data_IF_754583388929
#
_entry.id   IF_754583388929
#
_cell.length_a   1.000
_cell.length_b   1.000
_cell.length_c   1.000
_cell.angle_alpha   90.00
_cell.angle_beta   90.00
_cell.angle_gamma   90.00
#
_symmetry.space_group_name_H-M   'P 1'
#
loop_
_entity.id
_entity.type
_entity.pdbx_description
1 polymer ?
#
# COMPACT_ATOMS: atom_id res chain seq x y z
N UNK A 1 -85.46 -19.78 19.86
CA UNK A 1 -85.57 -18.67 19.60
C UNK A 1 -84.28 -18.27 18.66
N UNK A 2 -84.52 -18.35 17.54
CA UNK A 2 -83.56 -17.59 16.35
C UNK A 2 -82.91 -16.40 16.35
N UNK A 3 -81.68 -16.56 16.39
CA UNK A 3 -80.64 -15.59 15.61
C UNK A 3 -80.28 -16.01 14.56
N UNK A 4 -80.18 -14.73 13.51
CA UNK A 4 -79.83 -14.69 11.71
C UNK A 4 -78.23 -15.05 12.02
N UNK A 5 -78.17 -15.60 11.26
CA UNK A 5 -76.52 -15.65 10.41
C UNK A 5 -76.20 -15.09 8.95
N UNK A 6 -76.00 -13.63 9.59
CA UNK A 6 -75.86 -12.53 8.40
C UNK A 6 -74.90 -12.96 7.69
N UNK A 7 -75.12 -13.58 6.31
CA UNK A 7 -73.81 -13.58 4.99
C UNK A 7 -73.17 -12.56 4.59
N UNK A 8 -71.45 -12.57 5.19
CA UNK A 8 -70.80 -11.16 4.42
C UNK A 8 -70.60 -11.65 3.31
N UNK A 9 -70.85 -10.03 2.88
CA UNK A 9 -70.63 -9.82 1.52
C UNK A 9 -69.18 -9.87 1.11
N UNK A 10 -68.89 -10.36 0.23
CA UNK A 10 -67.28 -10.44 -0.11
C UNK A 10 -67.05 -9.25 -1.19
N UNK A 11 -66.21 -8.85 -0.85
CA UNK A 11 -65.86 -7.23 -1.49
C UNK A 11 -64.97 -7.32 -2.88
N UNK A 12 -65.16 -7.03 -3.51
CA UNK A 12 -64.57 -7.53 -5.21
C UNK A 12 -63.49 -6.40 -5.00
N UNK A 13 -62.59 -5.74 -3.85
CA UNK A 13 -61.96 -5.08 -3.87
C UNK A 13 -60.07 -6.08 -3.77
N UNK A 14 -60.61 -7.00 -2.86
CA UNK A 14 -59.15 -7.96 -2.77
C UNK A 14 -59.02 -9.13 -4.17
N UNK A 15 -59.24 -8.55 -5.35
CA UNK A 15 -59.05 -9.39 -6.29
C UNK A 15 -58.03 -9.15 -7.15
N UNK A 16 -57.72 -7.57 -7.22
CA UNK A 16 -57.04 -7.24 -7.66
C UNK A 16 -55.24 -6.83 -6.97
N UNK A 17 -55.00 -7.99 -6.02
CA UNK A 17 -53.77 -7.78 -5.28
C UNK A 17 -52.75 -8.11 -6.35
N UNK A 18 -51.23 -7.21 -6.80
CA UNK A 18 -50.61 -7.59 -7.72
C UNK A 18 -49.37 -8.95 -7.46
N UNK A 19 -49.42 -9.75 -8.15
CA UNK A 19 -49.11 -11.16 -8.07
C UNK A 19 -47.67 -10.34 -7.15
N UNK A 20 -47.77 -11.53 -6.21
CA UNK A 20 -46.34 -11.99 -5.15
C UNK A 20 -44.94 -12.09 -5.80
N UNK A 21 -43.99 -11.57 -6.01
CA UNK A 21 -42.85 -11.83 -6.80
C UNK A 21 -42.23 -12.54 -6.72
N UNK A 22 -41.90 -13.31 -7.48
CA UNK A 22 -40.89 -13.79 -8.24
C UNK A 22 -39.59 -14.75 -6.82
N UNK A 23 -39.80 -16.08 -6.83
CA UNK A 23 -38.71 -16.73 -5.57
C UNK A 23 -37.46 -16.10 -5.96
N UNK A 24 -36.59 -15.58 -4.55
CA UNK A 24 -35.39 -14.44 -4.54
C UNK A 24 -34.12 -15.82 -4.75
N UNK A 25 -34.65 -17.04 -4.51
CA UNK A 25 -33.53 -18.29 -4.25
C UNK A 25 -32.88 -18.26 -5.96
N UNK A 26 -33.22 -18.48 -6.55
CA UNK A 26 -32.74 -18.29 -8.37
C UNK A 26 -31.71 -17.24 -8.48
N UNK A 27 -32.14 -16.49 -8.18
CA UNK A 27 -31.79 -14.85 -8.48
C UNK A 27 -30.46 -14.86 -7.41
N UNK A 28 -30.52 -15.71 -6.07
CA UNK A 28 -29.42 -15.94 -5.25
C UNK A 28 -28.40 -16.59 -5.95
N UNK A 29 -28.87 -17.54 -6.27
CA UNK A 29 -28.06 -18.67 -6.68
C UNK A 29 -27.16 -17.98 -8.37
N UNK A 30 -27.53 -17.55 -8.80
CA UNK A 30 -27.41 -17.03 -10.20
C UNK A 30 -26.28 -16.05 -9.46
N UNK A 31 -26.40 -14.52 -9.29
CA UNK A 31 -25.24 -13.95 -8.34
C UNK A 31 -24.74 -14.93 -7.56
N UNK A 32 -24.59 -15.62 -6.38
CA UNK A 32 -23.75 -16.22 -5.92
C UNK A 32 -22.39 -17.23 -6.96
N UNK A 33 -23.47 -17.50 -8.22
CA UNK A 33 -22.52 -19.02 -9.16
C UNK A 33 -21.78 -17.61 -9.96
N UNK A 34 -22.14 -16.78 -10.22
CA UNK A 34 -21.38 -15.15 -11.32
C UNK A 34 -20.16 -14.84 -9.87
N UNK A 35 -20.22 -14.73 -8.57
CA UNK A 35 -18.82 -14.71 -7.79
C UNK A 35 -18.22 -15.68 -7.99
N UNK A 36 -18.43 -17.16 -7.69
CA UNK A 36 -17.93 -17.97 -7.64
C UNK A 36 -16.86 -18.15 -8.52
N UNK A 37 -17.39 -17.49 -10.01
CA UNK A 37 -16.88 -17.90 -11.51
C UNK A 37 -15.72 -16.93 -11.20
N UNK A 38 -16.11 -15.44 -10.49
CA UNK A 38 -14.78 -14.52 -10.49
C UNK A 38 -14.08 -14.68 -9.64
N UNK A 39 -14.07 -15.30 -8.43
CA UNK A 39 -13.03 -16.12 -7.34
C UNK A 39 -12.26 -17.15 -8.13
N UNK A 40 -12.95 -17.87 -8.64
CA UNK A 40 -12.09 -19.08 -9.49
C UNK A 40 -11.23 -18.43 -10.70
N UNK A 41 -11.70 -17.66 -11.55
CA UNK A 41 -10.83 -16.82 -11.91
C UNK A 41 -9.31 -16.48 -11.91
N UNK A 42 -10.07 -15.73 -10.69
CA UNK A 42 -8.73 -15.13 -9.71
C UNK A 42 -7.54 -16.23 -8.92
N UNK A 43 -8.22 -17.46 -8.75
CA UNK A 43 -7.44 -18.14 -8.09
C UNK A 43 -6.65 -19.22 -9.51
N UNK A 44 -7.35 -19.48 -10.28
CA UNK A 44 -6.68 -19.68 -11.47
C UNK A 44 -4.94 -18.87 -11.69
N UNK A 45 -5.26 -17.78 -11.90
CA UNK A 45 -4.56 -16.87 -12.15
C UNK A 45 -3.15 -16.63 -11.17
N UNK A 46 -3.80 -16.88 -9.77
CA UNK A 46 -2.58 -16.82 -8.56
C UNK A 46 -2.16 -17.47 -9.16
N UNK A 47 -2.74 -19.05 -9.01
CA UNK A 47 -1.79 -20.19 -9.12
C UNK A 47 -1.02 -20.28 -10.42
N UNK A 48 -1.11 -19.57 -11.49
CA UNK A 48 -0.28 -19.37 -12.69
C UNK A 48 0.82 -18.81 -12.22
N UNK A 49 0.65 -17.20 -12.00
CA UNK A 49 1.92 -16.34 -11.02
C UNK A 49 2.48 -17.16 -10.31
N UNK A 50 2.11 -18.12 -9.61
CA UNK A 50 2.58 -18.96 -8.50
C UNK A 50 3.63 -20.13 -8.79
N UNK A 51 2.96 -20.78 -10.21
CA UNK A 51 3.57 -21.74 -10.12
C UNK A 51 4.52 -22.22 -11.55
N UNK A 52 3.89 -20.72 -12.78
CA UNK A 52 4.92 -20.58 -14.07
C UNK A 52 5.58 -19.56 -13.99
N UNK A 53 5.44 -18.49 -13.02
CA UNK A 53 5.92 -17.52 -12.85
C UNK A 53 6.67 -17.59 -11.86
N UNK A 54 6.85 -18.53 -10.71
CA UNK A 54 7.41 -18.13 -9.54
C UNK A 54 8.93 -18.12 -9.26
N UNK A 55 9.89 -18.68 -10.64
CA UNK A 55 11.34 -18.37 -11.08
C UNK A 55 11.69 -16.80 -11.18
N UNK A 56 10.93 -16.23 -11.89
CA UNK A 56 10.84 -14.86 -12.21
C UNK A 56 10.49 -14.04 -10.62
N UNK A 57 9.51 -14.19 -9.59
CA UNK A 57 9.07 -13.28 -8.78
C UNK A 57 10.40 -13.98 -7.86
N UNK A 58 10.70 -15.19 -7.72
CA UNK A 58 11.98 -15.46 -6.78
C UNK A 58 13.54 -14.53 -7.33
N UNK A 59 13.87 -14.66 -8.09
CA UNK A 59 14.77 -13.79 -8.81
C UNK A 59 14.59 -12.16 -8.24
N UNK A 60 13.88 -11.92 -8.57
CA UNK A 60 13.28 -10.64 -8.50
C UNK A 60 13.53 -10.01 -6.95
N UNK A 61 12.59 -11.11 -6.07
CA UNK A 61 12.49 -11.12 -4.67
C UNK A 61 14.18 -11.20 -4.10
N UNK A 62 14.98 -12.28 -4.67
CA UNK A 62 16.59 -12.15 -4.08
C UNK A 62 17.47 -10.98 -4.59
N UNK A 63 17.03 -10.02 -5.65
CA UNK A 63 17.96 -9.26 -5.63
C UNK A 63 17.67 -7.94 -5.06
N UNK A 64 16.14 -7.87 -4.60
CA UNK A 64 16.41 -6.69 -3.58
C UNK A 64 16.38 -6.81 -2.10
N UNK A 65 16.69 -8.24 -1.76
CA UNK A 65 17.21 -8.93 -0.65
C UNK A 65 18.95 -8.63 -0.38
N UNK A 66 19.50 -9.42 -1.44
CA UNK A 66 20.37 -9.69 -1.86
C UNK A 66 21.04 -8.24 -2.39
N UNK A 67 20.85 -7.03 -1.78
CA UNK A 67 21.32 -5.72 -2.63
C UNK A 67 23.11 -5.95 -1.76
N UNK A 68 24.45 -6.41 -2.17
CA UNK A 68 25.65 -6.25 -2.00
C UNK A 68 25.64 -5.45 -2.02
N UNK A 69 26.15 -4.89 -0.81
CA UNK A 69 26.82 -3.59 -0.06
C UNK A 69 28.43 -4.10 0.45
N UNK A 70 29.20 -3.47 -0.86
CA UNK A 70 30.91 -3.72 -0.81
C UNK A 70 30.45 -3.12 0.24
N UNK A 71 31.99 -3.58 1.77
CA UNK A 71 31.89 -2.84 2.80
C UNK A 71 33.10 -2.71 2.39
N UNK A 72 33.33 -0.61 2.42
CA UNK A 72 35.17 -0.33 1.94
C UNK A 72 35.66 -0.77 3.20
N UNK A 73 36.91 -1.51 2.75
CA UNK A 73 38.00 -2.04 4.34
C UNK A 73 38.46 0.02 4.47
N UNK A 74 38.49 -0.26 5.95
CA UNK A 74 39.21 1.27 6.41
C UNK A 74 40.66 1.18 6.46
N UNK A 75 41.00 2.71 5.78
CA UNK A 75 42.13 2.73 5.42
C UNK A 75 43.12 3.13 6.53
N UNK A 76 44.49 2.29 6.23
CA UNK A 76 45.28 2.56 7.78
C UNK A 76 45.74 4.32 7.85
N UNK A 77 46.28 4.34 8.84
CA UNK A 77 46.86 6.02 9.49
C UNK A 77 48.20 5.74 8.67
N UNK A 78 48.95 6.41 8.12
CA UNK A 78 49.79 6.98 7.58
C UNK A 78 50.58 8.00 8.62
N UNK A 79 51.88 7.61 9.46
CA UNK A 79 52.63 8.16 10.30
C UNK A 79 53.88 8.45 9.68
N UNK A 80 54.58 9.67 9.65
CA UNK A 80 56.17 9.98 9.34
C UNK A 80 56.44 9.19 10.37
N UNK A 81 58.35 9.42 10.79
CA UNK A 81 59.06 8.39 11.37
C UNK A 81 59.01 8.71 12.95
N UNK A 82 58.83 9.84 13.10
CA UNK A 82 58.81 10.47 13.80
C UNK A 82 56.89 10.29 15.00
N UNK A 83 56.23 9.20 14.36
CA UNK A 83 54.96 8.86 14.82
C UNK A 83 53.91 9.86 14.48
N UNK A 84 54.36 11.48 13.96
CA UNK A 84 53.19 12.51 13.57
C UNK A 84 52.35 11.65 12.31
N UNK A 85 50.85 11.89 13.05
CA UNK A 85 49.88 11.61 11.98
C UNK A 85 49.56 12.96 10.77
N UNK A 86 49.65 11.96 9.78
CA UNK A 86 49.93 12.74 8.27
C UNK A 86 48.76 12.37 7.21
N UNK A 87 48.24 11.33 7.42
CA UNK A 87 46.94 11.22 7.06
C UNK A 87 46.27 10.33 8.08
N UNK A 88 44.73 10.30 8.13
CA UNK A 88 43.62 9.71 8.76
C UNK A 88 42.35 9.30 7.84
N UNK A 89 41.73 8.02 8.19
CA UNK A 89 40.29 8.22 8.11
C UNK A 89 39.38 9.02 8.79
N UNK A 90 38.83 9.81 8.39
CA UNK A 90 37.55 10.15 9.61
C UNK A 90 35.98 10.36 8.91
N UNK A 91 34.86 9.87 10.17
CA UNK A 91 34.01 9.52 9.90
C UNK A 91 32.95 10.96 9.59
N UNK A 92 32.57 11.31 8.83
CA UNK A 92 31.71 12.63 7.89
C UNK A 92 30.02 12.24 8.23
N UNK A 93 29.32 12.71 8.84
CA UNK A 93 28.62 12.95 8.02
C UNK A 93 27.71 13.88 7.49
N UNK A 94 26.91 13.60 6.18
CA UNK A 94 26.42 13.97 4.84
C UNK A 94 25.11 14.41 5.16
N UNK A 95 24.42 15.54 5.42
CA UNK A 95 22.60 15.47 5.41
C UNK A 95 22.01 16.19 3.98
N UNK A 96 21.72 15.02 3.29
CA UNK A 96 20.08 15.54 2.23
C UNK A 96 19.69 15.36 2.35
N UNK A 97 18.57 16.60 1.87
CA UNK A 97 17.29 16.45 2.06
C UNK A 97 16.29 16.85 0.47
N UNK A 98 15.57 16.25 0.03
CA UNK A 98 14.45 16.34 -0.96
C UNK A 98 13.65 17.35 -1.22
N UNK A 99 14.09 18.36 -1.81
CA UNK A 99 13.08 19.48 -2.10
C UNK A 99 11.79 19.68 -2.26
N UNK A 100 11.65 18.55 -3.15
CA UNK A 100 10.15 18.02 -3.22
C UNK A 100 9.01 17.78 -2.04
N UNK A 101 9.41 17.16 -0.74
CA UNK A 101 8.99 16.49 -0.27
C UNK A 101 8.61 17.41 0.79
N UNK A 102 9.32 18.78 0.89
CA UNK A 102 8.72 19.88 1.82
C UNK A 102 8.01 20.96 1.67
N UNK A 103 7.10 20.77 2.68
CA UNK A 103 6.11 22.06 2.52
C UNK A 103 6.26 23.33 2.81
N UNK A 104 7.06 23.98 3.78
CA UNK A 104 7.93 25.24 3.84
C UNK A 104 9.21 25.06 4.01
N UNK A 105 10.07 25.59 2.91
CA UNK A 105 11.65 25.43 2.30
C UNK A 105 12.14 26.40 2.94
N UNK A 106 11.17 27.39 3.15
CA UNK A 106 12.25 28.70 4.35
C UNK A 106 12.22 28.26 5.61
N UNK A 107 11.20 27.63 6.03
CA UNK A 107 10.85 27.39 7.48
C UNK A 107 11.99 26.38 8.00
N UNK A 108 12.44 25.32 7.41
CA UNK A 108 13.12 24.29 7.44
C UNK A 108 14.56 24.92 6.63
N UNK A 109 14.49 25.56 5.99
CA UNK A 109 16.02 26.11 6.12
C UNK A 109 16.35 26.90 6.87
N UNK A 110 15.68 27.51 8.07
CA UNK A 110 16.10 28.45 8.89
C UNK A 110 16.38 27.68 10.29
N UNK A 111 15.84 26.23 10.16
CA UNK A 111 15.68 25.35 11.30
C UNK A 111 17.02 24.85 11.15
N UNK A 112 17.33 24.27 10.08
CA UNK A 112 18.49 23.30 9.53
C UNK A 112 19.56 24.42 9.78
N UNK A 113 20.10 25.84 9.58
CA UNK A 113 20.66 26.93 9.61
C UNK A 113 21.11 27.30 10.90
N UNK A 114 20.14 27.11 11.85
CA UNK A 114 20.69 27.27 13.23
C UNK A 114 21.79 26.44 13.74
N UNK A 115 20.95 25.01 13.62
CA UNK A 115 21.63 23.55 14.04
C UNK A 115 23.25 23.69 13.41
N UNK A 116 23.52 23.64 11.83
CA UNK A 116 24.59 23.81 11.12
C UNK A 116 25.17 25.27 11.06
N UNK A 117 24.82 26.11 12.08
CA UNK A 117 25.63 27.18 11.95
C UNK A 117 25.82 28.13 10.96
N UNK A 118 24.74 27.76 9.34
CA UNK A 118 25.37 27.90 7.95
C UNK A 118 24.12 28.60 7.61
N UNK A 119 24.04 29.68 6.75
CA UNK A 119 23.40 30.95 6.87
C UNK A 119 22.10 30.74 5.97
N UNK A 120 20.93 30.62 6.23
CA UNK A 120 19.61 30.15 5.68
C UNK A 120 19.51 30.39 4.02
N UNK A 121 20.06 31.66 3.44
CA UNK A 121 20.15 31.86 2.18
C UNK A 121 20.94 31.14 1.55
N UNK A 122 21.83 30.27 1.68
CA UNK A 122 22.90 29.49 0.82
C UNK A 122 22.40 28.20 1.18
N UNK A 123 21.31 27.59 1.53
CA UNK A 123 20.58 26.28 1.47
C UNK A 123 19.07 26.30 1.19
N UNK A 124 19.20 27.39 0.75
CA UNK A 124 17.60 27.42 -0.25
C UNK A 124 18.35 27.83 -1.58
N UNK A 125 19.61 28.02 -2.25
CA UNK A 125 20.07 28.41 -3.53
C UNK A 125 20.30 26.89 -3.93
N UNK A 126 20.07 26.39 -5.11
CA UNK A 126 19.85 25.49 -5.72
C UNK A 126 21.64 25.11 -5.95
#
# INVERSE_FOLDING_TARGET
MFRKTGKLKKNKRSQNAPPFYDEPQNRLYILGGFWALCFLAILLKLLFVQVVEHGHYEAIAKSHLEQRRELPAQRGSISDRNGDLLAVDLIHYSLAVKPSLLSDRQKVAEALGKVLQVAPAKLVKR
#
